data_IF_936401918386
#
_entry.id   IF_936401918386
#
_cell.length_a   1.000
_cell.length_b   1.000
_cell.length_c   1.000
_cell.angle_alpha   90.00
_cell.angle_beta   90.00
_cell.angle_gamma   90.00
#
_symmetry.space_group_name_H-M   'P 1'
#
loop_
_entity.id
_entity.type
_entity.pdbx_description
1 polymer ?
#
# COMPACT_ATOMS: atom_id res chain seq x y z
N UNK A 1 -19.88 -12.95 6.45
CA UNK A 1 -18.74 -12.17 6.06
C UNK A 1 -18.40 -12.65 4.56
N UNK A 2 -19.31 -11.95 3.57
CA UNK A 2 -18.67 -12.81 2.04
C UNK A 2 -17.29 -12.43 1.67
N UNK A 3 -17.32 -13.21 0.84
CA UNK A 3 -15.71 -13.61 -0.04
C UNK A 3 -15.85 -12.85 -1.09
N UNK A 4 -14.53 -11.12 -1.06
CA UNK A 4 -14.73 -10.19 -1.50
C UNK A 4 -14.16 -11.08 -3.07
N UNK A 5 -14.39 -10.54 -4.28
CA UNK A 5 -14.37 -10.85 -5.15
C UNK A 5 -13.29 -10.10 -5.97
N UNK A 6 -11.85 -9.71 -5.72
CA UNK A 6 -10.58 -9.21 -6.38
C UNK A 6 -10.60 -8.71 -7.59
N UNK A 7 -11.54 -9.62 -8.54
CA UNK A 7 -11.26 -9.73 -10.24
C UNK A 7 -12.58 -8.12 -10.57
N UNK A 8 -13.87 -8.18 -9.47
CA UNK A 8 -14.34 -6.74 -9.71
C UNK A 8 -14.30 -5.71 -8.80
N UNK A 9 -12.84 -5.58 -7.90
CA UNK A 9 -12.39 -4.22 -7.21
C UNK A 9 -11.20 -3.75 -8.21
N UNK A 10 -11.64 -2.62 -8.63
CA UNK A 10 -11.45 -1.69 -9.66
C UNK A 10 -10.01 -1.68 -8.93
N UNK A 11 -8.77 -1.43 -10.15
CA UNK A 11 -7.40 -1.14 -9.69
C UNK A 11 -7.66 0.40 -10.11
N UNK A 12 -6.60 1.18 -8.93
CA UNK A 12 -5.74 2.35 -9.29
C UNK A 12 -4.55 2.35 -9.10
N UNK A 13 -3.81 3.91 -9.48
CA UNK A 13 -3.01 3.97 -9.53
C UNK A 13 -2.66 4.95 -8.40
N UNK A 14 -1.46 5.27 -7.97
CA UNK A 14 -1.26 6.72 -6.82
C UNK A 14 -0.77 8.35 -7.98
N UNK A 15 -2.20 8.91 -7.97
CA UNK A 15 -2.58 9.91 -8.18
C UNK A 15 -2.30 11.47 -7.63
N UNK A 16 -2.51 11.41 -5.94
CA UNK A 16 -2.61 11.70 -4.95
C UNK A 16 -1.63 12.85 -5.45
N UNK A 17 -0.18 12.43 -5.46
CA UNK A 17 0.96 14.43 -5.43
C UNK A 17 0.66 14.96 -6.68
N UNK A 18 1.24 16.21 -6.36
CA UNK A 18 1.33 17.02 -7.36
C UNK A 18 2.24 16.87 -8.62
N UNK A 19 1.90 17.31 -9.59
CA UNK A 19 2.62 16.77 -10.91
C UNK A 19 3.94 16.58 -11.00
N UNK A 20 4.93 16.95 -10.29
CA UNK A 20 6.37 17.01 -9.85
C UNK A 20 6.56 15.52 -9.48
N UNK A 21 5.46 15.13 -8.40
CA UNK A 21 5.99 14.23 -7.30
C UNK A 21 5.28 12.75 -7.93
N UNK A 22 4.37 13.27 -8.69
CA UNK A 22 3.46 11.57 -9.23
C UNK A 22 4.34 10.63 -9.80
N UNK A 23 5.63 10.54 -10.15
CA UNK A 23 6.98 9.80 -10.96
C UNK A 23 7.33 9.07 -9.54
N UNK A 24 7.27 9.63 -8.70
CA UNK A 24 8.17 8.96 -7.57
C UNK A 24 6.88 8.00 -6.79
N UNK A 25 5.75 7.70 -7.01
CA UNK A 25 4.99 6.40 -6.95
C UNK A 25 4.48 5.76 -8.30
N UNK A 26 5.18 5.68 -9.41
CA UNK A 26 4.90 5.38 -10.65
C UNK A 26 4.90 3.97 -10.54
N UNK A 27 4.01 3.45 -10.80
CA UNK A 27 3.90 1.57 -10.97
C UNK A 27 3.22 0.91 -9.67
N UNK A 28 2.62 1.83 -8.71
CA UNK A 28 1.46 1.31 -7.74
C UNK A 28 0.31 1.50 -8.23
N UNK A 29 -0.14 -0.10 -7.68
CA UNK A 29 -1.22 -0.51 -8.02
C UNK A 29 -2.24 -1.02 -6.87
N UNK A 30 -3.13 -0.31 -6.81
CA UNK A 30 -4.09 -0.80 -5.30
C UNK A 30 -5.36 -1.23 -5.82
N UNK A 31 -5.83 -2.04 -5.02
CA UNK A 31 -7.44 -2.17 -4.75
C UNK A 31 -7.84 -2.20 -3.53
N UNK A 32 -9.10 -1.09 -3.19
CA UNK A 32 -9.72 -0.92 -1.93
C UNK A 32 -10.35 -2.17 -1.58
N UNK A 33 -9.91 -2.85 -1.35
CA UNK A 33 -10.86 -4.37 -0.36
C UNK A 33 -11.92 -4.23 0.82
N UNK A 34 -10.99 -2.77 1.53
CA UNK A 34 -11.95 -2.75 2.83
C UNK A 34 -13.30 -2.18 2.14
N UNK A 35 -13.65 -0.86 1.02
CA UNK A 35 -14.49 -0.24 0.96
C UNK A 35 -15.50 -1.57 -0.36
N UNK A 36 -14.70 -2.16 -1.08
CA UNK A 36 -15.83 -3.67 -1.75
C UNK A 36 -16.67 -4.72 -0.65
N UNK A 37 -15.76 -4.27 0.69
CA UNK A 37 -16.06 -5.58 1.50
C UNK A 37 -16.98 -4.27 2.60
N UNK A 38 -17.39 -3.33 2.28
CA UNK A 38 -18.48 -2.46 2.89
C UNK A 38 -17.84 -1.89 4.51
N UNK A 39 -16.34 -1.54 4.49
CA UNK A 39 -16.08 -1.09 5.48
C UNK A 39 -15.87 0.55 6.04
N UNK A 40 -16.09 1.19 7.05
CA UNK A 40 -15.80 2.45 6.87
C UNK A 40 -15.27 2.95 7.89
N UNK A 41 -14.89 2.14 8.99
CA UNK A 41 -13.85 2.08 10.00
C UNK A 41 -12.39 2.43 9.78
N UNK A 42 -11.64 1.55 9.12
CA UNK A 42 -10.61 1.77 8.35
C UNK A 42 -10.79 1.04 7.10
N UNK A 43 -9.83 1.35 6.50
CA UNK A 43 -8.77 1.32 5.03
C UNK A 43 -8.20 -0.20 5.30
N UNK A 44 -8.58 -1.03 4.14
CA UNK A 44 -8.09 -2.13 4.07
C UNK A 44 -7.53 -2.26 2.18
N UNK A 45 -6.30 -2.21 2.08
CA UNK A 45 -5.86 -2.24 0.66
C UNK A 45 -4.88 -2.99 0.42
N UNK A 46 -5.41 -3.69 -0.91
CA UNK A 46 -4.20 -4.65 -1.52
C UNK A 46 -3.49 -3.90 -2.42
N UNK A 47 -2.39 -3.89 -2.41
CA UNK A 47 -0.75 -3.20 -2.77
C UNK A 47 -0.20 -4.09 -3.94
N UNK A 48 0.22 -3.98 -5.09
CA UNK A 48 0.76 -4.44 -6.20
C UNK A 48 2.14 -3.30 -6.10
N UNK A 49 2.97 -4.23 -6.09
CA UNK A 49 4.51 -2.98 -6.09
C UNK A 49 5.61 -3.70 -7.29
N UNK A 50 5.76 -3.24 -8.75
CA UNK A 50 6.35 -3.87 -9.41
C UNK A 50 7.99 -3.17 -8.71
N UNK A 51 9.10 -4.22 -9.54
CA UNK A 51 10.25 -3.52 -9.21
C UNK A 51 10.13 -1.94 -9.56
N UNK A 52 11.03 -1.39 -8.36
CA UNK A 52 11.34 -0.05 -8.18
C UNK A 52 10.15 0.97 -7.92
N UNK A 53 8.73 0.24 -7.87
CA UNK A 53 8.16 1.09 -7.19
C UNK A 53 7.98 1.35 -5.69
N UNK A 54 7.43 2.51 -5.21
CA UNK A 54 7.21 2.66 -4.12
C UNK A 54 5.72 3.05 -3.87
N UNK A 55 5.42 3.09 -1.97
CA UNK A 55 4.14 2.77 -1.31
C UNK A 55 3.80 4.54 -1.49
N UNK A 56 4.46 5.24 -1.28
CA UNK A 56 4.54 6.48 -1.21
C UNK A 56 5.63 7.54 -1.29
N UNK A 57 5.44 8.94 -1.02
CA UNK A 57 6.92 9.46 -0.30
C UNK A 57 6.98 9.35 1.00
N UNK A 58 7.85 9.37 2.08
CA UNK A 58 8.39 8.74 3.00
C UNK A 58 7.50 9.92 3.65
N UNK A 59 6.74 9.37 4.65
CA UNK A 59 6.11 10.24 5.80
C UNK A 59 5.22 9.43 6.74
N UNK A 60 4.66 9.92 7.87
CA UNK A 60 4.20 9.26 8.73
C UNK A 60 2.80 9.96 9.09
N UNK A 61 1.66 9.24 10.14
CA UNK A 61 0.35 9.80 10.27
C UNK A 61 -0.10 10.57 11.65
N UNK A 62 -0.03 11.52 11.89
CA UNK A 62 -0.76 11.81 13.16
C UNK A 62 -1.49 11.55 13.98
N UNK A 63 -2.66 10.96 13.49
CA UNK A 63 -4.14 10.85 13.50
C UNK A 63 -4.52 9.32 13.17
N UNK A 64 -3.33 8.48 12.63
CA UNK A 64 -3.90 7.00 12.25
C UNK A 64 -3.18 6.27 12.25
N UNK A 65 -3.24 5.06 12.94
CA UNK A 65 -2.52 4.31 13.24
C UNK A 65 -2.50 3.42 11.61
N UNK A 66 -1.29 2.89 10.91
CA UNK A 66 -1.01 1.90 10.12
C UNK A 66 -0.40 0.62 10.24
N UNK A 67 -0.93 -0.39 9.32
CA UNK A 67 -0.41 -1.61 9.60
C UNK A 67 -0.29 -2.35 7.99
N UNK A 68 1.01 -2.66 7.72
CA UNK A 68 1.39 -3.65 6.42
C UNK A 68 2.18 -4.85 6.84
N UNK A 69 1.29 -5.86 5.92
CA UNK A 69 1.40 -7.36 5.52
C UNK A 69 2.04 -7.78 4.70
N UNK A 70 3.34 -8.07 4.45
CA UNK A 70 4.07 -8.61 3.03
C UNK A 70 2.90 -9.61 2.44
N UNK A 71 2.18 -10.21 1.62
CA UNK A 71 1.49 -11.08 0.93
C UNK A 71 3.03 -12.14 0.21
N UNK A 72 3.44 -11.77 -0.48
CA UNK A 72 4.46 -12.13 -1.47
C UNK A 72 5.76 -10.79 -2.28
N UNK A 73 6.76 -11.35 -2.35
CA UNK A 73 7.81 -10.72 -2.79
C UNK A 73 9.15 -10.44 -1.63
N UNK A 74 9.64 -9.49 -2.01
CA UNK A 74 10.55 -8.70 -0.84
C UNK A 74 10.50 -7.20 -1.20
N UNK A 75 10.42 -6.17 -0.34
CA UNK A 75 10.22 -4.72 0.06
C UNK A 75 10.88 -4.46 0.88
N UNK A 76 11.74 -2.82 0.83
CA UNK A 76 12.54 -2.14 2.10
C UNK A 76 11.58 -1.16 2.44
N UNK A 77 11.00 -1.29 3.63
CA UNK A 77 10.96 -0.35 4.83
C UNK A 77 12.05 0.38 4.39
N UNK A 78 11.80 1.91 4.53
CA UNK A 78 12.93 2.56 4.49
C UNK A 78 12.31 4.08 6.13
N UNK A 79 12.96 3.92 7.07
CA UNK A 79 12.73 5.06 8.14
C UNK A 79 13.98 6.01 7.97
N UNK A 80 13.45 6.95 8.94
CA UNK A 80 15.14 7.60 9.11
C UNK A 80 16.04 7.16 9.91
N UNK A 81 16.03 6.00 10.06
CA UNK A 81 17.41 5.23 10.82
C UNK A 81 17.49 4.60 9.97
N UNK A 82 16.86 3.63 9.10
CA UNK A 82 17.77 3.62 7.61
C UNK A 82 16.54 2.28 7.08
N UNK A 83 17.30 1.43 6.49
CA UNK A 83 16.34 0.26 5.57
C UNK A 83 16.33 -0.65 6.14
N UNK A 84 15.58 -1.73 5.85
CA UNK A 84 14.79 -3.14 6.66
C UNK A 84 14.03 -3.91 5.14
N UNK A 85 14.51 -5.00 5.16
CA UNK A 85 13.82 -5.77 3.84
C UNK A 85 12.99 -6.62 4.47
N UNK A 86 11.68 -6.91 4.29
CA UNK A 86 10.76 -6.97 4.58
C UNK A 86 10.10 -7.92 4.07
N UNK A 87 10.11 -9.36 3.86
CA UNK A 87 9.71 -10.73 2.83
C UNK A 87 8.31 -11.11 3.08
N UNK A 88 7.88 -12.42 2.09
CA UNK A 88 6.32 -12.68 2.65
C UNK A 88 6.15 -13.60 4.10
N UNK A 89 5.36 -12.57 4.89
CA UNK A 89 4.70 -13.19 6.13
C UNK A 89 5.42 -11.63 7.21
N UNK A 90 6.26 -10.78 6.72
CA UNK A 90 6.69 -10.05 7.31
C UNK A 90 5.76 -8.74 7.62
N UNK A 91 5.72 -8.37 8.93
CA UNK A 91 4.49 -7.60 9.41
C UNK A 91 5.36 -6.02 9.64
N UNK A 92 4.86 -4.93 9.67
CA UNK A 92 4.97 -3.54 10.21
C UNK A 92 3.84 -2.85 10.41
N UNK A 93 4.58 -1.79 11.65
CA UNK A 93 3.34 -0.77 12.03
C UNK A 93 3.67 -0.74 13.29
#
# INVERSE_FOLDING_TARGET
>A
MPKIDLSAVPVFDRLVYPAGLRAETAGYQQQRVGDAGGLDQFGVNRVVLPPRSRTALRHWHEQQDEFVIVITGEVVLREEEGETILRDGDCAG
#
